data_IF_338017220525
#
_entry.id   IF_338017220525
#
_cell.length_a   1.000
_cell.length_b   1.000
_cell.length_c   1.000
_cell.angle_alpha   90.00
_cell.angle_beta   90.00
_cell.angle_gamma   90.00
#
_symmetry.space_group_name_H-M   'P 1'
#
loop_
_entity.id
_entity.type
_entity.pdbx_description
1 polymer ?
#
# COMPACT_ATOMS: atom_id res chain seq x y z
N UNK A 1 3.99 -7.07 23.19
CA UNK A 1 3.32 -6.73 21.94
C UNK A 1 4.66 -6.31 21.43
N UNK A 2 5.57 -5.58 21.94
CA UNK A 2 6.95 -4.82 21.26
C UNK A 2 7.81 -5.97 20.32
N UNK A 3 7.53 -7.54 21.16
CA UNK A 3 8.65 -8.43 20.56
C UNK A 3 7.75 -9.46 19.46
N UNK A 4 6.75 -9.59 19.45
CA UNK A 4 5.69 -9.74 18.27
C UNK A 4 5.75 -8.97 17.09
N UNK A 5 5.73 -7.72 17.11
CA UNK A 5 5.99 -6.60 16.39
C UNK A 5 7.34 -6.79 15.61
N UNK A 6 8.52 -6.60 16.40
CA UNK A 6 10.09 -7.48 15.59
C UNK A 6 10.29 -8.45 15.29
N UNK A 7 9.26 -9.55 15.22
CA UNK A 7 9.17 -10.37 14.78
C UNK A 7 8.07 -10.25 13.28
N UNK A 8 7.13 -9.88 13.41
CA UNK A 8 6.71 -9.37 11.98
C UNK A 8 7.43 -8.68 11.40
N UNK A 9 8.30 -7.30 11.54
CA UNK A 9 9.16 -7.05 10.77
C UNK A 9 10.12 -7.95 10.11
N UNK A 10 10.36 -8.67 10.87
CA UNK A 10 11.93 -9.46 11.03
C UNK A 10 11.61 -10.65 9.43
N UNK A 11 10.34 -11.27 9.71
CA UNK A 11 9.73 -11.89 8.83
C UNK A 11 8.99 -11.09 7.50
N UNK A 12 8.69 -9.47 7.86
CA UNK A 12 8.42 -8.99 6.34
C UNK A 12 9.86 -8.35 5.61
N UNK A 13 10.86 -8.82 6.37
CA UNK A 13 11.98 -8.23 5.75
C UNK A 13 12.78 -9.48 5.11
N UNK A 14 12.36 -10.73 4.99
CA UNK A 14 12.75 -12.14 4.61
C UNK A 14 12.68 -12.12 2.70
N UNK A 15 13.78 -12.44 2.57
CA UNK A 15 14.11 -12.21 0.98
C UNK A 15 13.76 -10.88 0.22
N UNK A 16 13.79 -9.65 0.80
CA UNK A 16 14.15 -8.58 0.71
C UNK A 16 15.47 -7.73 1.00
N UNK A 17 15.82 -6.88 0.60
CA UNK A 17 17.25 -6.66 0.92
C UNK A 17 17.08 -5.13 1.24
N UNK A 18 17.74 -4.79 2.22
CA UNK A 18 18.26 -3.12 1.91
C UNK A 18 17.01 -2.15 2.60
N UNK A 19 15.40 -2.95 2.77
CA UNK A 19 14.24 -2.44 2.39
C UNK A 19 13.91 -1.97 3.43
N UNK A 20 14.34 -2.64 5.04
CA UNK A 20 13.29 -2.62 6.20
C UNK A 20 13.25 -0.66 6.96
N UNK A 21 13.76 0.09 6.59
CA UNK A 21 13.38 1.62 6.75
C UNK A 21 12.01 1.55 5.77
N UNK A 22 11.57 1.33 4.06
CA UNK A 22 11.10 1.13 3.88
C UNK A 22 9.30 0.46 4.52
N UNK A 23 9.66 -1.09 4.79
CA UNK A 23 8.50 -1.47 5.27
C UNK A 23 8.38 -1.12 6.83
N UNK A 24 9.20 -0.58 7.30
CA UNK A 24 9.03 -0.19 8.66
C UNK A 24 8.14 0.87 8.99
N UNK A 25 8.65 1.80 7.97
CA UNK A 25 7.96 3.60 7.68
C UNK A 25 6.53 3.42 7.29
N UNK A 26 6.80 2.03 6.24
CA UNK A 26 4.97 1.94 5.88
C UNK A 26 4.01 1.27 6.46
N UNK A 27 4.61 0.24 7.78
CA UNK A 27 3.70 0.05 8.70
C UNK A 27 3.07 0.62 9.87
N UNK A 28 4.49 1.85 9.55
CA UNK A 28 3.87 2.71 10.67
C UNK A 28 3.24 3.40 10.20
N UNK A 29 3.54 4.07 9.00
CA UNK A 29 1.96 4.88 8.24
C UNK A 29 0.73 3.87 8.54
N UNK A 30 0.75 2.64 7.86
CA UNK A 30 -0.62 2.27 8.24
C UNK A 30 -1.22 2.38 9.68
N UNK A 31 -0.45 2.58 10.34
CA UNK A 31 -0.69 2.25 12.39
C UNK A 31 -1.28 4.31 12.37
N UNK A 32 -0.94 4.66 11.81
CA UNK A 32 -1.09 6.25 11.99
C UNK A 32 -2.49 6.65 11.10
N UNK A 33 -2.91 5.97 10.19
CA UNK A 33 -4.00 5.98 9.51
C UNK A 33 -3.60 7.08 8.16
N UNK A 34 -2.34 6.75 8.12
CA UNK A 34 -1.70 8.17 6.78
C UNK A 34 -1.15 7.01 5.69
N UNK A 35 -0.88 8.12 4.72
CA UNK A 35 -0.52 6.83 3.08
C UNK A 35 1.15 7.24 2.74
N UNK A 36 1.48 6.68 2.60
CA UNK A 36 2.82 6.79 1.85
C UNK A 36 3.59 6.90 0.57
N UNK A 37 4.27 7.22 -0.28
CA UNK A 37 5.14 7.09 -1.67
C UNK A 37 6.42 6.84 -0.95
N UNK A 38 6.64 6.09 -2.30
CA UNK A 38 7.97 5.31 -3.00
C UNK A 38 8.71 6.29 -3.90
N UNK A 39 9.08 6.71 -3.55
CA UNK A 39 9.84 7.17 -4.88
C UNK A 39 11.30 6.65 -5.13
N UNK A 40 11.96 6.28 -6.62
CA UNK A 40 13.16 6.12 -7.05
C UNK A 40 12.87 5.25 -8.36
N UNK A 41 13.91 4.69 -9.28
CA UNK A 41 14.36 4.12 -10.38
C UNK A 41 13.54 2.30 -10.39
N UNK A 42 12.87 2.38 -11.84
CA UNK A 42 12.76 1.04 -11.80
C UNK A 42 13.02 0.27 -11.05
N UNK A 43 12.68 -0.80 -10.99
CA UNK A 43 13.38 -2.61 -9.99
C UNK A 43 14.24 -2.64 -9.06
N UNK A 44 13.78 -0.94 -7.70
CA UNK A 44 14.51 -1.14 -6.65
C UNK A 44 13.27 -1.37 -5.93
N UNK A 45 12.16 -2.51 -5.94
CA UNK A 45 11.44 -3.52 -5.45
C UNK A 45 10.22 -2.74 -4.31
N UNK A 46 9.58 -1.64 -5.08
CA UNK A 46 8.41 -0.95 -4.91
C UNK A 46 7.66 -1.50 -4.58
N UNK A 47 7.20 -2.50 -5.73
CA UNK A 47 6.15 -3.61 -6.05
C UNK A 47 6.27 -4.55 -4.49
N UNK A 48 7.64 -4.82 -4.54
CA UNK A 48 7.75 -5.96 -3.73
C UNK A 48 7.07 -5.90 -2.32
N UNK A 49 7.73 -4.38 -2.09
CA UNK A 49 7.59 -3.74 -0.52
C UNK A 49 6.25 -4.10 -0.42
N UNK A 50 5.44 -3.05 -1.41
CA UNK A 50 4.23 -2.98 -1.07
C UNK A 50 2.95 -4.60 -1.16
N UNK A 51 3.65 -5.65 -1.61
CA UNK A 51 2.84 -6.70 -1.44
C UNK A 51 3.26 -7.49 -0.14
N UNK A 52 4.45 -7.20 0.39
CA UNK A 52 4.83 -7.60 1.72
C UNK A 52 3.66 -6.97 3.07
N UNK A 53 3.63 -6.07 2.88
CA UNK A 53 2.47 -5.04 3.47
C UNK A 53 1.63 -5.15 3.73
N UNK A 54 1.06 -6.45 2.76
CA UNK A 54 -0.31 -7.03 2.84
C UNK A 54 -0.14 -8.02 3.68
N UNK A 55 0.88 -8.78 3.68
CA UNK A 55 1.34 -9.84 4.83
C UNK A 55 0.88 -9.69 6.20
N UNK A 56 1.32 -8.12 7.00
CA UNK A 56 1.27 -7.94 8.15
C UNK A 56 -0.33 -7.82 8.56
N UNK A 57 -1.04 -7.88 7.39
CA UNK A 57 -2.61 -8.08 8.06
C UNK A 57 -3.12 -9.53 7.72
N UNK A 58 -3.96 -9.68 8.78
CA UNK A 58 -4.71 -10.75 8.77
C UNK A 58 -6.31 -10.47 7.79
N UNK A 59 -5.97 -11.36 6.80
CA UNK A 59 -7.67 -11.61 5.98
C UNK A 59 -7.81 -9.95 5.66
N UNK A 60 -5.86 -9.51 5.02
CA UNK A 60 -6.41 -8.14 4.40
C UNK A 60 -6.49 -8.32 2.57
N UNK A 61 -8.08 -7.53 2.46
CA UNK A 61 -7.80 -7.55 0.97
C UNK A 61 -7.11 -6.47 0.49
N UNK A 62 -6.32 -6.37 -0.72
CA UNK A 62 -5.61 -5.87 -1.93
C UNK A 62 -6.21 -5.31 -3.14
N UNK A 63 -5.58 -3.95 -3.35
CA UNK A 63 -5.93 -3.33 -4.80
C UNK A 63 -4.49 -3.00 -5.06
N UNK A 64 -4.37 -4.10 -5.84
CA UNK A 64 -2.97 -3.55 -6.74
C UNK A 64 -2.97 -3.09 -8.25
N UNK A 65 -2.63 -1.60 -8.88
CA UNK A 65 -2.81 -1.27 -10.01
C UNK A 65 -1.52 -0.44 -10.51
N UNK A 66 -1.11 -0.37 -11.91
CA UNK A 66 0.03 0.57 -12.95
C UNK A 66 -1.33 1.71 -12.97
N UNK A 67 -0.56 2.93 -12.95
CA UNK A 67 -1.32 3.90 -13.69
C UNK A 67 -0.39 4.43 -14.93
N UNK A 68 -1.63 4.41 -15.62
CA UNK A 68 -1.28 4.91 -17.06
C UNK A 68 -2.32 6.40 -17.38
N UNK A 69 -1.54 6.66 -18.16
CA UNK A 69 -2.36 8.16 -19.51
C UNK A 69 -3.74 8.09 -19.49
N UNK A 70 -4.12 6.39 -19.90
CA UNK A 70 -5.21 6.28 -20.35
C UNK A 70 -6.00 5.12 -19.58
N UNK A 71 -5.69 5.03 -17.69
CA UNK A 71 -6.40 4.53 -16.55
C UNK A 71 -7.65 5.53 -16.60
N UNK A 72 -8.67 5.04 -16.87
CA UNK A 72 -10.25 5.26 -16.24
C UNK A 72 -10.73 4.98 -14.83
N UNK A 73 -11.73 5.98 -14.04
CA UNK A 73 -11.96 5.94 -13.14
C UNK A 73 -12.80 4.17 -12.61
N UNK A 74 -13.04 3.69 -13.77
CA UNK A 74 -14.13 2.09 -13.67
C UNK A 74 -12.84 1.06 -13.65
N UNK A 75 -11.49 1.61 -13.67
CA UNK A 75 -10.45 0.17 -13.63
C UNK A 75 -9.95 0.29 -12.29
N UNK A 76 -10.13 1.29 -11.11
CA UNK A 76 -9.83 1.69 -10.16
C UNK A 76 -10.67 1.76 -9.31
N UNK A 77 -12.05 2.33 -9.24
CA UNK A 77 -13.05 2.22 -8.49
C UNK A 77 -14.00 1.33 -8.54
N UNK A 78 -14.22 0.60 -9.83
CA UNK A 78 -15.18 -0.24 -10.22
C UNK A 78 -15.87 0.41 -11.22
N UNK A 79 -16.53 -0.55 -12.05
CA UNK A 79 -17.63 -0.04 -13.34
C UNK A 79 -18.81 0.26 -12.93
N UNK A 80 -19.54 0.86 -13.81
CA UNK A 80 -20.61 1.29 -13.10
C UNK A 80 -21.75 -0.06 -13.07
N UNK A 81 -22.72 -0.12 -12.18
CA UNK A 81 -23.91 -1.28 -12.48
C UNK A 81 -24.85 -0.94 -13.05
N UNK A 82 -24.76 -1.65 -14.47
CA UNK A 82 -25.58 -1.89 -15.12
C UNK A 82 -26.91 -2.31 -15.12
N UNK A 83 -27.34 -3.15 -13.87
CA UNK A 83 -28.26 -3.82 -13.54
C UNK A 83 -28.66 -2.37 -12.14
N UNK A 84 -28.07 -1.80 -11.26
CA UNK A 84 -28.65 -0.67 -10.84
C UNK A 84 -29.41 0.14 -11.21
N UNK A 85 -28.36 0.58 -12.26
CA UNK A 85 -29.21 1.70 -13.50
C UNK A 85 -30.46 1.30 -14.07
N UNK A 86 -30.63 -0.17 -14.53
CA UNK A 86 -31.67 0.05 -14.91
C UNK A 86 -32.99 -0.63 -13.65
N UNK A 87 -32.45 -1.32 -12.72
CA UNK A 87 -33.66 -1.39 -11.60
C UNK A 87 -34.23 -0.51 -10.68
N UNK A 88 -33.18 0.59 -10.42
CA UNK A 88 -33.13 1.99 -9.32
C UNK A 88 -33.07 3.13 -9.88
N UNK A 89 -32.57 2.88 -11.06
CA UNK A 89 -32.74 4.54 -11.74
C UNK A 89 -31.17 5.09 -11.39
N UNK A 90 -30.08 4.44 -10.22
CA UNK A 90 -28.61 4.93 -9.63
C UNK A 90 -27.85 4.74 -9.89
N UNK A 91 -27.25 6.08 -10.62
CA UNK A 91 -25.62 5.73 -11.06
C UNK A 91 -24.91 5.30 -10.09
N UNK A 92 -24.59 3.64 -9.49
CA UNK A 92 -23.50 3.19 -8.36
C UNK A 92 -22.76 2.53 -9.66
N UNK A 93 -21.38 2.37 -8.77
CA UNK A 93 -20.32 1.34 -9.48
C UNK A 93 -20.57 0.02 -8.43
N UNK A 94 -20.15 -0.86 -8.96
CA UNK A 94 -19.43 -2.34 -8.50
C UNK A 94 -18.25 -2.24 -8.06
N UNK A 95 -18.53 -1.84 -6.88
CA UNK A 95 -16.99 -1.77 -5.65
C UNK A 95 -16.04 -2.93 -5.64
N UNK A 96 -16.79 -3.95 -5.44
CA UNK A 96 -16.16 -5.37 -5.11
C UNK A 96 -14.72 -5.61 -5.81
N UNK A 97 -13.91 -6.04 -5.42
CA UNK A 97 -12.39 -6.30 -5.49
C UNK A 97 -11.98 -5.06 -6.06
N UNK A 98 -12.00 -3.84 -5.93
CA UNK A 98 -11.70 -2.27 -6.59
C UNK A 98 -11.12 -2.12 -5.35
N UNK A 99 -10.56 -0.61 -5.58
CA UNK A 99 -9.72 0.02 -4.73
C UNK A 99 -10.36 0.74 -2.77
N UNK A 100 -12.12 0.98 -3.05
CA UNK A 100 -13.02 1.37 -2.37
C UNK A 100 -13.66 -0.09 -1.32
N UNK A 101 -13.24 -1.18 -1.13
CA UNK A 101 -13.12 -2.58 -0.26
C UNK A 101 -11.77 -3.27 -0.23
N UNK A 102 -11.02 -2.44 -0.39
CA UNK A 102 -9.25 -2.98 -0.42
C UNK A 102 -8.97 -1.85 1.26
N UNK A 103 -8.10 -3.12 1.92
CA UNK A 103 -7.48 -2.98 3.32
C UNK A 103 -6.71 -1.88 2.96
N UNK A 104 -5.75 -2.30 2.06
CA UNK A 104 -3.76 -2.49 1.33
C UNK A 104 -4.21 -1.91 0.20
N UNK A 105 -3.93 -0.66 -0.33
CA UNK A 105 -3.35 -0.37 -1.58
C UNK A 105 -2.47 0.17 -2.25
N UNK A 106 -2.01 -0.92 -3.25
CA UNK A 106 -0.77 -0.33 -4.08
C UNK A 106 -1.14 0.67 -5.43
N UNK A 107 -0.23 1.80 -5.61
CA UNK A 107 -1.21 2.72 -6.76
C UNK A 107 0.60 2.86 -7.65
N UNK A 108 0.90 1.98 -8.80
CA UNK A 108 2.10 2.60 -8.97
C UNK A 108 1.81 3.59 -10.23
N UNK A 109 3.11 4.41 -10.48
CA UNK A 109 3.19 5.13 -11.66
C UNK A 109 2.02 6.62 -11.32
N UNK A 110 1.86 6.85 -10.05
CA UNK A 110 0.47 7.84 -9.44
C UNK A 110 0.68 8.68 -10.33
N UNK A 111 1.74 9.53 -10.71
CA UNK A 111 1.65 11.23 -11.48
C UNK A 111 0.83 10.68 -12.83
N UNK A 112 0.66 9.37 -13.61
CA UNK A 112 -0.10 9.21 -14.75
C UNK A 112 -1.36 8.79 -15.22
N UNK A 113 -2.18 9.29 -13.42
CA UNK A 113 -3.36 9.27 -12.90
C UNK A 113 -3.76 10.63 -13.38
N UNK A 114 -4.99 10.37 -14.41
CA UNK A 114 -5.52 11.51 -14.86
C UNK A 114 -6.71 11.93 -13.98
N UNK A 115 -7.17 13.67 -13.87
CA UNK A 115 -7.52 14.56 -13.53
C UNK A 115 -8.75 14.19 -12.39
N UNK A 116 -9.88 12.95 -13.06
CA UNK A 116 -11.00 12.48 -12.33
C UNK A 116 -10.58 11.71 -11.05
N UNK A 117 -9.22 10.52 -11.55
CA UNK A 117 -9.08 9.47 -10.70
C UNK A 117 -8.10 10.37 -9.52
N UNK A 118 -7.33 11.57 -9.85
CA UNK A 118 -6.65 12.18 -9.01
C UNK A 118 -7.54 13.15 -7.89
N UNK A 119 -8.78 13.09 -8.62
CA UNK A 119 -9.93 14.32 -7.45
C UNK A 119 -10.28 13.06 -6.68
N UNK A 120 -10.59 11.70 -6.66
CA UNK A 120 -11.12 10.97 -6.38
C UNK A 120 -10.28 10.16 -4.84
N UNK A 121 -8.90 9.97 -5.51
CA UNK A 121 -7.95 9.70 -4.63
C UNK A 121 -7.72 10.66 -3.67
N UNK A 122 -7.66 12.01 -3.64
CA UNK A 122 -7.60 13.29 -2.77
C UNK A 122 -8.91 13.11 -1.46
N UNK A 123 -10.10 12.63 -1.86
CA UNK A 123 -11.18 12.24 -0.84
C UNK A 123 -10.65 11.11 -0.38
N UNK A 124 -10.02 9.84 -0.92
CA UNK A 124 -10.17 8.78 -0.10
C UNK A 124 -8.97 8.70 0.41
N UNK A 125 -7.46 9.27 0.24
CA UNK A 125 -6.62 9.89 0.86
C UNK A 125 -7.02 10.67 2.09
N UNK A 126 -7.71 11.48 2.10
CA UNK A 126 -7.55 12.39 3.27
C UNK A 126 -9.21 11.98 3.86
N UNK A 127 -10.12 11.24 3.26
CA UNK A 127 -11.68 11.60 4.73
C UNK A 127 -11.49 9.65 4.45
N UNK A 128 -11.10 9.07 3.88
CA UNK A 128 -11.22 7.17 3.64
C UNK A 128 -12.54 7.23 3.37
N UNK A 129 -12.85 8.03 2.51
CA UNK A 129 -14.56 7.94 1.97
C UNK A 129 -14.65 7.76 0.36
N UNK A 130 -15.37 6.90 -0.16
CA UNK A 130 -15.77 7.07 -1.42
C UNK A 130 -17.00 7.50 -1.52
N UNK A 131 -17.41 8.30 -2.47
CA UNK A 131 -18.91 8.56 -2.98
C UNK A 131 -19.16 7.57 -3.96
N UNK A 132 -20.07 6.74 -3.84
CA UNK A 132 -20.72 5.93 -4.67
C UNK A 132 -22.20 6.19 -5.07
N UNK A 133 -22.35 7.27 -6.28
CA UNK A 133 -23.69 7.63 -6.79
C UNK A 133 -24.39 8.92 -5.36
N UNK A 134 -25.27 8.68 -4.89
CA UNK A 134 -25.89 9.10 -4.10
C UNK A 134 -25.24 8.96 -2.25
N UNK A 135 -24.01 7.85 -2.10
CA UNK A 135 -24.10 7.21 -1.01
C UNK A 135 -22.86 7.50 -0.25
N UNK A 136 -22.13 7.72 0.35
CA UNK A 136 -20.97 7.92 0.73
C UNK A 136 -20.72 6.51 1.52
N UNK A 137 -19.42 6.00 1.48
CA UNK A 137 -18.77 4.95 2.11
C UNK A 137 -17.56 4.96 2.75
N UNK A 138 -17.60 4.85 3.59
CA UNK A 138 -16.26 4.68 4.64
C UNK A 138 -15.24 3.37 3.56
N UNK A 139 -14.19 3.54 3.57
CA UNK A 139 -13.14 2.37 2.75
C UNK A 139 -12.40 1.76 4.51
N UNK A 140 -12.29 0.18 4.28
CA UNK A 140 -11.60 -0.08 5.45
C UNK A 140 -10.37 0.17 5.09
N UNK A 141 -10.06 0.70 4.40
CA UNK A 141 -8.46 1.40 3.84
C UNK A 141 -7.40 1.85 5.12
N UNK A 142 -6.57 0.65 4.85
CA UNK A 142 -5.83 0.43 6.77
C UNK A 142 -4.31 1.41 6.29
N UNK A 143 -3.63 1.15 4.65
CA UNK A 143 -2.96 1.58 4.16
C UNK A 143 -2.79 1.93 2.86
N UNK A 144 -2.39 2.86 1.91
CA UNK A 144 -2.37 3.24 0.83
C UNK A 144 -0.33 3.74 0.39
N UNK A 145 -0.03 2.92 -0.27
CA UNK A 145 1.47 3.04 -0.95
C UNK A 145 1.39 3.58 -2.40
N UNK A 146 1.63 4.88 -2.62
CA UNK A 146 1.43 5.11 -3.81
C UNK A 146 3.31 4.93 -4.19
N UNK A 147 3.66 4.99 -5.90
CA UNK A 147 4.88 4.64 -6.35
C UNK A 147 5.12 5.75 -7.20
N UNK A 148 6.38 6.22 -7.34
CA UNK A 148 6.71 6.87 -8.90
C UNK A 148 8.58 6.89 -9.13
N UNK A 149 8.59 6.58 -10.10
CA UNK A 149 9.91 6.85 -10.57
C UNK A 149 10.77 8.34 -10.69
N UNK A 150 9.33 9.51 -10.52
CA UNK A 150 10.27 10.72 -10.78
C UNK A 150 8.94 11.56 -9.85
N UNK A 151 8.82 12.52 -9.49
CA UNK A 151 9.06 13.75 -8.72
C UNK A 151 7.21 14.20 -9.26
N UNK A 152 6.22 14.97 -9.17
CA UNK A 152 5.20 15.37 -9.41
C UNK A 152 5.56 16.78 -10.61
N UNK A 153 5.25 16.66 -11.92
CA UNK A 153 5.33 17.67 -12.23
C UNK A 153 4.83 19.11 -11.80
N UNK A 154 5.64 20.21 -11.84
CA UNK A 154 4.97 21.60 -11.68
C UNK A 154 4.30 21.98 -12.40
N UNK A 155 3.25 22.56 -11.77
CA UNK A 155 2.04 23.09 -12.68
C UNK A 155 0.96 22.48 -13.36
N UNK A 156 0.69 21.16 -13.75
CA UNK A 156 -0.08 19.89 -13.62
C UNK A 156 -0.44 19.86 -12.73
N UNK A 157 -1.28 20.30 -11.32
CA UNK A 157 -2.26 20.39 -10.62
C UNK A 157 -2.03 19.49 -9.95
N UNK A 158 -0.88 18.77 -9.55
CA UNK A 158 -0.18 17.33 -8.49
C UNK A 158 -0.01 17.61 -7.45
N UNK A 159 -0.01 18.72 -6.90
CA UNK A 159 1.04 19.52 -6.14
C UNK A 159 -0.03 19.09 -4.86
N UNK A 160 -1.51 18.90 -4.85
CA UNK A 160 -2.47 19.00 -3.87
C UNK A 160 -2.40 17.18 -3.89
N UNK A 161 -2.33 16.07 -4.49
CA UNK A 161 -2.06 15.19 -4.27
C UNK A 161 -0.57 14.73 -3.62
N UNK A 162 0.45 15.28 -3.77
CA UNK A 162 1.82 14.96 -3.50
C UNK A 162 1.86 16.03 -1.78
N UNK A 163 1.12 16.86 -1.37
CA UNK A 163 0.91 17.27 0.28
C UNK A 163 0.43 16.37 0.97
N UNK A 164 -0.31 15.31 0.44
CA UNK A 164 -1.23 14.52 0.88
C UNK A 164 -0.19 13.08 1.63
N UNK A 165 0.85 13.09 1.15
CA UNK A 165 1.66 12.13 1.02
C UNK A 165 2.88 12.35 2.31
N UNK A 166 2.16 12.52 3.61
CA UNK A 166 3.10 12.54 4.78
C UNK A 166 4.16 11.90 5.00
N UNK A 167 4.73 10.45 4.94
CA UNK A 167 5.61 9.64 4.44
C UNK A 167 6.06 10.18 3.01
N UNK A 168 7.41 10.37 2.80
CA UNK A 168 8.18 10.24 1.26
C UNK A 168 9.45 9.17 1.61
N UNK A 169 9.53 8.11 0.90
CA UNK A 169 10.45 7.87 0.85
C UNK A 169 11.04 7.94 -0.41
N UNK A 170 12.60 7.97 -0.57
CA UNK A 170 13.30 7.22 -1.64
C UNK A 170 13.79 6.18 -1.42
N UNK A 171 13.48 5.29 -2.36
CA UNK A 171 13.73 4.04 -2.91
C UNK A 171 15.16 3.77 -3.67
N UNK A 172 15.92 2.94 -2.93
CA UNK A 172 17.51 2.94 -3.60
C UNK A 172 17.70 1.65 -4.11
N UNK A 173 18.67 1.28 -5.12
CA UNK A 173 19.26 0.23 -5.39
C UNK A 173 19.90 -0.58 -4.28
N UNK A 174 19.85 -1.88 -3.94
CA UNK A 174 20.91 -2.78 -3.43
C UNK A 174 22.59 -2.21 -3.44
N UNK A 175 22.80 -1.69 -2.61
CA UNK A 175 24.45 -0.94 -2.19
C UNK A 175 25.42 -2.13 -1.99
N UNK A 176 24.96 -3.25 -1.16
CA UNK A 176 25.94 -4.01 -0.20
C UNK A 176 26.30 -5.25 -1.18
N UNK A 177 27.30 -5.31 -2.08
CA UNK A 177 27.33 -6.88 -2.96
C UNK A 177 26.94 -7.73 -2.55
N UNK A 178 27.56 -7.98 -0.96
CA UNK A 178 27.10 -9.00 -0.44
C UNK A 178 25.31 -9.89 -0.24
N UNK A 179 24.63 -8.29 -0.64
CA UNK A 179 23.34 -8.66 -0.45
C UNK A 179 23.00 -8.70 -2.15
N UNK A 180 23.63 -8.13 -3.11
CA UNK A 180 23.34 -8.49 -4.45
C UNK A 180 23.56 -9.72 -4.52
N UNK A 181 24.53 -10.35 -4.43
CA UNK A 181 24.96 -11.29 -4.31
C UNK A 181 23.93 -12.91 -3.44
N UNK A 182 23.26 -12.16 -2.45
CA UNK A 182 22.35 -13.40 -2.07
C UNK A 182 21.15 -12.98 -2.71
N UNK A 183 20.79 -12.05 -3.04
CA UNK A 183 19.66 -11.69 -3.97
C UNK A 183 19.78 -12.83 -5.75
N UNK A 184 20.60 -12.95 -6.08
CA UNK A 184 21.03 -13.61 -6.63
C UNK A 184 21.02 -15.18 -6.55
N UNK A 185 21.44 -15.45 -5.64
CA UNK A 185 21.45 -17.21 -4.79
C UNK A 185 20.16 -17.28 -4.30
N UNK A 186 19.39 -16.95 -3.65
CA UNK A 186 18.32 -17.22 -3.60
C UNK A 186 17.20 -17.03 -4.61
N UNK A 187 16.63 -18.52 -4.48
CA UNK A 187 15.80 -18.88 -5.58
C UNK A 187 14.67 -17.94 -5.56
N UNK A 188 13.46 -17.66 -6.20
CA UNK A 188 12.83 -16.84 -6.24
C UNK A 188 11.74 -17.96 -5.02
N UNK A 189 11.76 -17.40 -3.79
CA UNK A 189 10.89 -18.09 -3.23
C UNK A 189 9.50 -17.38 -3.16
N UNK A 190 8.37 -18.64 -4.09
CA UNK A 190 7.00 -17.99 -3.70
C UNK A 190 6.51 -16.85 -3.91
N UNK A 191 7.30 -15.82 -4.72
CA UNK A 191 6.59 -14.47 -4.97
C UNK A 191 5.39 -14.05 -5.65
N UNK A 192 5.25 -15.23 -6.57
CA UNK A 192 4.40 -15.87 -7.62
C UNK A 192 3.09 -16.54 -6.75
N UNK A 193 2.71 -15.82 -6.07
CA UNK A 193 1.08 -16.14 -5.93
C UNK A 193 0.61 -16.88 -6.95
N UNK A 194 -0.68 -17.78 -7.02
CA UNK A 194 -0.74 -18.49 -8.21
C UNK A 194 -1.44 -17.53 -9.24
N UNK A 195 -1.00 -17.82 -10.57
CA UNK A 195 -1.10 -17.60 -11.34
C UNK A 195 -1.87 -18.51 -11.92
N UNK A 196 -3.76 -18.22 -12.13
CA UNK A 196 -4.57 -19.06 -12.50
C UNK A 196 -4.62 -19.14 -13.83
N UNK A 197 -3.68 -20.08 -14.05
CA UNK A 197 -3.46 -20.62 -15.46
C UNK A 197 -3.48 -22.20 -15.60
N UNK A 198 -5.02 -22.28 -15.33
CA UNK A 198 -5.34 -23.65 -15.38
C UNK A 198 -5.18 -24.01 -16.90
N UNK A 199 -4.06 -24.78 -16.76
CA UNK A 199 -4.09 -25.83 -17.90
C UNK A 199 -3.49 -26.98 -17.43
N UNK A 200 -4.63 -27.82 -17.27
CA UNK A 200 -5.21 -29.42 -16.66
C UNK A 200 -4.13 -30.26 -17.75
N UNK A 201 -2.89 -30.97 -17.26
CA UNK A 201 -2.30 -32.13 -17.34
C UNK A 201 -1.56 -32.77 -16.36
N UNK A 202 -2.32 -33.94 -15.77
CA UNK A 202 -1.41 -34.91 -15.07
C UNK A 202 -0.13 -34.94 -14.83
N UNK A 203 0.34 -34.73 -13.50
CA UNK A 203 1.77 -35.56 -13.24
C UNK A 203 2.15 -36.06 -12.19
N UNK A 204 1.64 -36.66 -10.67
CA UNK A 204 2.05 -37.30 -9.17
C UNK A 204 3.60 -36.57 -9.28
N UNK A 205 4.32 -35.81 -8.47
CA UNK A 205 5.65 -35.81 -8.49
C UNK A 205 5.42 -35.07 -6.48
N UNK A 206 5.61 -35.94 -5.93
CA UNK A 206 5.12 -35.32 -4.56
C UNK A 206 7.17 -34.48 -4.21
N UNK A 207 7.03 -32.72 -3.89
CA UNK A 207 7.68 -32.36 -3.55
C UNK A 207 7.87 -31.75 -2.57
N UNK A 208 8.53 -31.36 -1.48
CA UNK A 208 8.80 -31.17 0.01
C UNK A 208 7.82 -29.96 0.43
N UNK A 209 7.37 -30.59 1.17
CA UNK A 209 6.31 -29.40 2.12
C UNK A 209 7.89 -28.76 2.65
N UNK A 210 8.27 -27.36 1.53
CA UNK A 210 9.02 -26.26 2.79
C UNK A 210 8.01 -25.49 4.20
N UNK A 211 8.91 -26.05 5.34
CA UNK A 211 8.86 -25.58 6.33
C UNK A 211 8.32 -23.80 6.54
N UNK A 212 7.81 -23.31 5.67
CA UNK A 212 6.57 -21.90 5.59
C UNK A 212 6.25 -21.87 6.82
N UNK A 213 6.73 -21.52 7.76
CA UNK A 213 6.85 -20.95 9.61
C UNK A 213 5.51 -20.10 9.30
N UNK A 214 4.35 -20.87 9.95
CA UNK A 214 2.69 -20.23 9.50
C UNK A 214 3.18 -19.04 10.89
N UNK A 215 2.97 -17.84 10.25
CA UNK A 215 3.42 -16.53 10.95
C UNK A 215 1.68 -15.81 10.92
N UNK A 216 0.69 -16.82 10.68
CA UNK A 216 -0.76 -16.14 10.77
C UNK A 216 -0.94 -15.43 12.59
N UNK A 217 0.13 -16.00 13.49
CA UNK A 217 -0.05 -15.54 14.71
C UNK A 217 0.45 -14.20 15.27
N UNK A 218 1.50 -13.94 14.22
CA UNK A 218 2.06 -12.53 14.14
C UNK A 218 1.26 -11.44 13.46
N UNK A 219 0.62 -11.85 12.62
CA UNK A 219 -0.44 -10.78 11.61
C UNK A 219 -1.44 -9.92 12.68
N UNK A 220 -1.41 -8.72 12.17
CA UNK A 220 -2.47 -7.87 12.98
C UNK A 220 -3.60 -7.68 12.32
N UNK A 221 -4.30 -8.39 13.49
CA UNK A 221 -5.97 -8.42 13.19
C UNK A 221 -6.59 -7.16 12.97
N UNK A 222 -7.82 -6.83 12.30
CA UNK A 222 -9.04 -5.49 11.70
C UNK A 222 -9.12 -4.73 13.89
N UNK A 223 -9.81 -6.13 14.76
CA UNK A 223 -9.24 -5.11 15.92
C UNK A 223 -8.50 -4.70 16.77
N UNK A 224 -7.15 -5.69 16.45
CA UNK A 224 -5.96 -5.21 17.02
C UNK A 224 -5.58 -4.14 16.22
N UNK A 225 -6.01 -3.61 15.03
CA UNK A 225 -5.23 -2.80 13.94
C UNK A 225 -6.53 -1.18 14.47
N UNK A 226 -7.21 -1.97 14.94
CA UNK A 226 -8.36 -0.64 15.47
C UNK A 226 -7.97 0.03 17.15
N UNK A 227 -8.01 -0.83 17.79
CA UNK A 227 -7.48 -0.93 18.90
C UNK A 227 -5.64 0.38 18.94
N UNK A 228 -5.46 -0.29 17.89
CA UNK A 228 -3.73 0.39 18.29
C UNK A 228 -4.03 1.59 17.50
N UNK A 229 -4.76 2.21 16.80
CA UNK A 229 -5.05 3.33 16.00
C UNK A 229 -5.17 3.87 16.94
N UNK A 230 -6.92 3.47 17.77
CA UNK A 230 -7.01 4.56 18.61
C UNK A 230 -5.78 4.98 19.85
N UNK A 231 -5.14 4.05 20.51
CA UNK A 231 -3.96 4.35 20.91
C UNK A 231 -2.97 5.36 20.46
N UNK A 232 -3.00 5.43 19.74
CA UNK A 232 -1.70 6.22 18.72
C UNK A 232 -2.29 7.39 18.82
N UNK A 233 -3.37 7.97 18.55
CA UNK A 233 -4.10 9.49 18.73
C UNK A 233 -4.29 9.94 19.78
N UNK A 234 -3.83 9.16 20.70
CA UNK A 234 -3.99 9.16 22.27
C UNK A 234 -2.36 9.62 22.89
N UNK A 235 -1.64 9.54 22.10
CA UNK A 235 0.15 9.87 22.59
C UNK A 235 0.23 11.48 22.06
N UNK A 236 0.54 11.39 23.23
CA UNK A 236 1.00 13.34 23.57
C UNK A 236 1.68 13.51 22.74
N UNK A 237 2.74 14.62 21.80
CA UNK A 237 3.70 14.60 21.38
C UNK A 237 4.53 15.72 22.43
N UNK A 238 6.04 15.22 22.46
CA UNK A 238 6.57 15.68 23.83
C UNK A 238 6.95 16.93 22.98
N UNK A 239 7.46 18.07 23.91
CA UNK A 239 7.77 19.49 23.85
C UNK A 239 8.89 19.55 23.06
N UNK A 240 10.06 18.46 23.20
CA UNK A 240 10.97 18.34 22.81
C UNK A 240 11.22 18.18 20.85
N UNK A 241 9.75 17.50 20.45
CA UNK A 241 9.43 17.21 19.06
C UNK A 241 8.99 18.48 18.76
N UNK A 242 7.84 19.29 19.31
CA UNK A 242 7.36 20.45 19.22
C UNK A 242 8.67 21.54 18.94
N UNK A 243 9.72 21.57 19.53
CA UNK A 243 10.53 22.46 19.14
C UNK A 243 11.59 22.19 18.35
N UNK A 244 11.76 20.86 17.83
CA UNK A 244 12.54 20.64 17.07
C UNK A 244 11.34 21.09 15.12
N UNK A 245 10.19 20.50 15.67
CA UNK A 245 9.52 21.53 14.20
C UNK A 245 9.01 22.44 14.30
N UNK A 246 9.02 23.33 14.87
CA UNK A 246 9.43 24.79 15.35
C UNK A 246 10.56 25.40 14.44
N UNK A 247 11.78 24.65 14.96
CA UNK A 247 13.18 25.13 14.08
C UNK A 247 12.95 24.76 12.97
N UNK A 248 12.56 23.54 12.20
CA UNK A 248 12.81 23.17 10.85
C UNK A 248 11.52 24.30 10.66
N UNK A 249 10.75 24.44 10.65
CA UNK A 249 9.44 25.78 10.07
C UNK A 249 9.83 26.96 10.39
N UNK A 250 10.90 27.26 10.95
CA UNK A 250 11.75 28.63 10.86
C UNK A 250 12.68 28.67 10.06
N UNK A 251 13.65 27.70 10.13
CA UNK A 251 14.97 27.10 8.94
C UNK A 251 14.14 27.15 7.07
N UNK A 252 12.77 27.18 7.02
CA UNK A 252 12.33 26.80 5.88
C UNK A 252 11.62 27.82 5.42
N UNK A 253 11.43 29.40 5.90
CA UNK A 253 11.14 30.63 5.54
C UNK A 253 12.19 31.46 5.21
#
# INVERSE_FOLDING_TARGET
>A
MLERFKQLLGEMNRGIYEKETEISLSLLAALAGESIILLGPPGVAKSMVARQLKTAFRDAQSFEYLMSRFSTPDEIFGPVSIQKLKTSDTYERAVEGYLPTADVVFLDEIWKAGPAIQNTLLTVINEKIFRNGNREMHLPLKLLVAASNELPAKGEGLEALWDRFVIRIESRPIKLEKNFRAMLLEAPTDFLGPTDFTDSTDSSGSMGKSDSADFSDLKITSEEYAEWAEKICKIGVKEEVLDAISAIRKSLR
#
